data_IF_248142565038
#
_entry.id   IF_248142565038
#
_cell.length_a   1.000
_cell.length_b   1.000
_cell.length_c   1.000
_cell.angle_alpha   90.00
_cell.angle_beta   90.00
_cell.angle_gamma   90.00
#
_symmetry.space_group_name_H-M   'P 1'
#
loop_
_entity.id
_entity.type
_entity.pdbx_description
1 polymer ?
#
# COMPACT_ATOMS: atom_id res chain seq x y z
N UNK A 1 21.58 -6.95 7.58
CA UNK A 1 20.30 -6.48 7.41
C UNK A 1 19.44 -6.36 9.02
N UNK A 2 18.96 -5.63 9.47
CA UNK A 2 18.32 -6.16 10.75
C UNK A 2 16.68 -6.05 10.76
N UNK A 3 16.68 -7.57 10.79
CA UNK A 3 15.13 -7.86 11.17
C UNK A 3 13.91 -6.66 11.12
N UNK A 4 14.11 -5.71 11.76
CA UNK A 4 13.22 -4.48 11.82
C UNK A 4 13.12 -3.98 10.20
N UNK A 5 14.46 -3.88 9.47
CA UNK A 5 14.73 -2.99 8.16
C UNK A 5 13.63 -3.76 7.31
N UNK A 6 14.00 -5.26 7.65
CA UNK A 6 12.96 -6.30 6.47
C UNK A 6 11.36 -5.82 6.81
N UNK A 7 10.94 -5.70 8.13
CA UNK A 7 9.84 -5.83 8.24
C UNK A 7 9.50 -4.18 7.85
N UNK A 8 10.11 -3.21 7.86
CA UNK A 8 9.57 -2.45 7.33
C UNK A 8 9.42 -2.03 5.99
N UNK A 9 10.74 -2.69 5.23
CA UNK A 9 10.45 -2.70 3.36
C UNK A 9 9.12 -3.98 3.23
N UNK A 10 8.79 -4.97 3.96
CA UNK A 10 7.89 -5.36 3.70
C UNK A 10 6.62 -4.78 4.11
N UNK A 11 6.16 -4.27 5.30
CA UNK A 11 5.25 -3.33 5.63
C UNK A 11 4.64 -2.77 4.60
N UNK A 12 5.76 -1.80 3.85
CA UNK A 12 5.74 -1.04 2.56
C UNK A 12 5.59 -1.41 1.56
N UNK A 13 5.99 -2.39 1.16
CA UNK A 13 5.84 -3.09 0.02
C UNK A 13 4.57 -3.83 0.04
N UNK A 14 3.97 -4.26 0.66
CA UNK A 14 2.84 -4.94 0.73
C UNK A 14 1.37 -4.10 1.02
N UNK A 15 1.54 -2.83 1.47
CA UNK A 15 1.12 -1.71 1.57
C UNK A 15 0.45 -1.22 0.23
N UNK A 16 1.72 -0.90 -0.22
CA UNK A 16 1.81 -0.26 -2.04
C UNK A 16 0.88 -0.94 -2.40
N UNK A 17 1.48 -2.59 -2.74
CA UNK A 17 0.62 -3.63 -3.44
C UNK A 17 -1.14 -4.04 -3.39
N UNK A 18 -1.42 -3.66 -1.97
CA UNK A 18 -2.44 -3.56 -1.78
C UNK A 18 -3.26 -2.26 -1.58
N UNK A 19 -2.84 -1.37 -1.72
CA UNK A 19 -3.28 0.29 -2.26
C UNK A 19 -3.61 0.39 -3.76
N UNK A 20 -2.60 -0.15 -4.39
CA UNK A 20 -2.71 -0.03 -5.91
C UNK A 20 -3.69 -1.28 -6.53
N UNK A 21 -3.78 -2.57 -5.82
CA UNK A 21 -4.31 -3.25 -6.22
C UNK A 21 -6.07 -3.49 -5.78
N UNK A 22 -6.00 -2.84 -4.65
CA UNK A 22 -7.95 -2.50 -4.10
C UNK A 22 -8.62 -1.19 -4.89
N UNK A 23 -7.24 -0.32 -5.17
CA UNK A 23 -7.99 0.72 -6.06
C UNK A 23 -8.21 0.58 -7.62
N UNK A 24 -7.71 -0.22 -7.93
CA UNK A 24 -7.56 -1.09 -9.46
C UNK A 24 -8.90 -1.90 -9.49
N UNK A 25 -8.57 -2.22 -8.99
CA UNK A 25 -10.28 -3.36 -8.41
C UNK A 25 -11.48 -2.79 -8.49
N UNK A 26 -11.74 -1.70 -7.40
CA UNK A 26 -13.00 -0.74 -7.02
C UNK A 26 -13.21 0.01 -8.38
N UNK A 27 -12.09 0.96 -9.17
CA UNK A 27 -12.45 1.41 -9.99
C UNK A 27 -13.08 0.28 -11.30
N UNK A 28 -12.15 -0.22 -11.38
CA UNK A 28 -13.24 -1.57 -12.54
C UNK A 28 -14.45 -1.79 -12.17
N UNK A 29 -14.85 -2.12 -11.10
CA UNK A 29 -15.92 -2.48 -10.28
C UNK A 29 -17.28 -1.29 -10.64
N UNK A 30 -16.39 -0.14 -10.46
CA UNK A 30 -17.15 1.00 -10.82
C UNK A 30 -17.67 1.52 -12.57
N UNK A 31 -16.70 1.15 -13.32
CA UNK A 31 -16.69 0.87 -14.77
C UNK A 31 -17.86 -0.15 -15.22
N UNK A 32 -18.33 -1.08 -14.43
CA UNK A 32 -19.57 -2.05 -14.76
C UNK A 32 -18.12 -2.93 -15.66
N UNK A 33 -16.82 -3.25 -14.69
CA UNK A 33 -16.23 -4.40 -15.02
C UNK A 33 -16.48 -5.93 -14.25
N UNK A 34 -18.04 -5.70 -14.41
CA UNK A 34 -18.53 -7.09 -13.23
C UNK A 34 -18.35 -8.07 -13.73
N UNK A 35 -17.75 -8.52 -14.86
CA UNK A 35 -17.47 -9.69 -15.95
C UNK A 35 -16.17 -10.14 -15.63
N UNK A 36 -15.30 -9.28 -14.48
CA UNK A 36 -14.06 -9.35 -13.95
C UNK A 36 -13.62 -10.56 -13.26
N UNK A 37 -14.84 -10.19 -12.05
CA UNK A 37 -14.73 -11.10 -10.59
C UNK A 37 -15.66 -11.78 -10.82
N UNK A 38 -16.67 -12.09 -12.10
CA UNK A 38 -18.06 -12.91 -12.15
C UNK A 38 -19.21 -12.39 -10.97
N UNK A 39 -19.07 -10.74 -10.82
CA UNK A 39 -20.05 -10.33 -9.88
C UNK A 39 -21.73 -10.09 -10.39
N UNK A 40 -22.82 -10.50 -10.45
CA UNK A 40 -24.18 -9.82 -10.54
C UNK A 40 -23.86 -8.10 -10.35
N UNK A 41 -24.07 -7.18 -11.04
CA UNK A 41 -24.15 -5.61 -10.96
C UNK A 41 -24.58 -5.14 -9.49
N UNK A 42 -25.35 -6.07 -8.57
CA UNK A 42 -26.50 -5.52 -7.26
C UNK A 42 -24.94 -5.52 -6.39
N UNK A 43 -24.31 -6.66 -6.39
CA UNK A 43 -22.85 -6.89 -5.74
C UNK A 43 -21.89 -5.95 -6.23
N UNK A 44 -21.67 -5.35 -7.33
CA UNK A 44 -20.39 -4.78 -7.76
C UNK A 44 -20.31 -3.64 -7.37
N UNK A 45 -21.29 -2.61 -6.92
CA UNK A 45 -21.72 -1.73 -5.50
C UNK A 45 -20.90 -1.74 -4.16
N UNK A 46 -21.79 -2.92 -3.66
CA UNK A 46 -20.82 -2.88 -2.29
C UNK A 46 -19.19 -3.58 -1.90
N UNK A 47 -19.05 -4.28 -3.31
CA UNK A 47 -17.87 -4.97 -3.55
C UNK A 47 -16.83 -3.94 -3.71
N UNK A 48 -17.04 -2.60 -4.94
CA UNK A 48 -16.26 -1.44 -4.80
C UNK A 48 -15.85 -0.81 -3.67
N UNK A 49 -16.97 -0.40 -2.99
CA UNK A 49 -16.90 0.21 -1.82
C UNK A 49 -16.01 -0.59 -0.50
N UNK A 50 -16.09 -1.66 -0.81
CA UNK A 50 -14.95 -2.84 0.34
C UNK A 50 -13.50 -2.79 -0.29
N UNK A 51 -13.43 -2.60 -2.15
CA UNK A 51 -12.64 -2.36 -2.29
C UNK A 51 -11.47 -1.38 -1.85
N UNK A 52 -12.14 -0.33 -1.85
CA UNK A 52 -11.88 1.65 -1.10
C UNK A 52 -11.96 1.88 0.23
N UNK A 53 -12.31 0.80 1.09
CA UNK A 53 -12.12 0.85 2.58
C UNK A 53 -10.96 0.34 2.85
N UNK A 54 -10.69 -1.08 2.06
CA UNK A 54 -9.78 -1.57 2.28
C UNK A 54 -8.61 -1.06 1.68
N UNK A 55 -8.20 -0.08 0.62
CA UNK A 55 -7.37 0.42 0.35
C UNK A 55 -6.85 1.70 0.79
N UNK A 56 -7.90 2.47 1.61
CA UNK A 56 -7.67 3.25 2.74
C UNK A 56 -7.14 3.05 3.67
N UNK A 57 -7.42 1.57 4.47
CA UNK A 57 -6.72 0.89 5.71
C UNK A 57 -5.32 0.58 5.40
N UNK A 58 -5.35 -0.03 3.99
CA UNK A 58 -3.35 -0.26 3.59
C UNK A 58 -2.96 1.35 3.51
N UNK A 59 -3.43 2.52 3.02
CA UNK A 59 -3.01 3.65 2.71
C UNK A 59 -2.76 4.11 4.00
N UNK A 60 -3.13 4.00 5.43
CA UNK A 60 -2.74 4.35 6.62
C UNK A 60 -1.49 3.57 6.94
N UNK A 61 -1.50 2.03 6.95
CA UNK A 61 -0.23 1.51 7.04
C UNK A 61 0.64 1.91 6.42
N UNK A 62 0.79 2.03 5.03
CA UNK A 62 1.82 2.69 4.04
C UNK A 62 1.94 3.85 4.65
N UNK A 63 1.09 4.94 5.11
CA UNK A 63 1.83 6.31 5.51
C UNK A 63 2.66 6.01 6.93
N UNK A 64 2.57 4.88 7.96
CA UNK A 64 2.97 4.67 8.77
C UNK A 64 4.43 4.14 8.72
N UNK A 65 4.20 2.95 8.22
CA UNK A 65 5.71 2.22 7.79
C UNK A 65 6.70 3.45 6.76
N UNK A 66 5.99 4.40 5.60
CA UNK A 66 6.54 5.02 4.82
C UNK A 66 7.56 6.30 5.60
N UNK A 67 6.74 6.72 6.79
CA UNK A 67 7.16 7.64 7.30
C UNK A 67 8.42 7.01 8.47
N UNK A 68 8.13 5.79 9.02
CA UNK A 68 9.51 5.20 9.75
C UNK A 68 10.46 4.46 8.62
N UNK A 69 10.39 4.55 7.19
CA UNK A 69 11.42 3.87 6.31
C UNK A 69 11.94 5.67 5.94
N UNK A 70 11.47 6.67 5.84
CA UNK A 70 12.09 7.95 5.37
C UNK A 70 12.69 8.39 6.57
N UNK A 71 12.78 7.89 8.11
CA UNK A 71 13.56 8.72 9.23
C UNK A 71 14.72 7.64 8.96
N UNK A 72 14.39 6.47 8.73
CA UNK A 72 15.42 5.31 8.51
C UNK A 72 16.77 5.63 7.83
N UNK A 73 15.94 6.03 6.42
CA UNK A 73 16.82 6.53 5.01
C UNK A 73 17.11 7.47 5.50
N UNK A 74 16.79 8.92 6.43
CA UNK A 74 17.72 10.16 6.52
C UNK A 74 19.05 9.48 7.65
N UNK A 75 18.68 8.92 8.63
CA UNK A 75 19.75 8.19 9.65
C UNK A 75 20.77 7.97 8.75
N UNK A 76 20.80 7.15 7.58
CA UNK A 76 21.69 6.61 6.74
C UNK A 76 22.29 7.21 6.28
N UNK A 77 21.51 7.88 5.39
CA UNK A 77 22.45 9.08 4.69
C UNK A 77 23.43 9.98 5.20
N UNK A 78 22.54 10.32 6.66
CA UNK A 78 23.94 11.72 7.49
C UNK A 78 24.55 10.59 8.17
N UNK A 79 24.92 9.23 8.33
CA UNK A 79 25.73 8.22 8.59
C UNK A 79 27.02 8.67 7.36
N UNK A 80 26.65 7.92 6.38
CA UNK A 80 27.69 8.32 5.27
C UNK A 80 28.05 9.58 4.78
N UNK A 81 27.41 10.87 5.21
CA UNK A 81 27.88 11.81 5.41
C UNK A 81 28.84 12.07 5.92
N UNK A 82 29.24 12.00 7.16
CA UNK A 82 29.92 11.85 8.14
C UNK A 82 30.97 10.87 8.30
N UNK A 83 31.04 9.20 7.56
CA UNK A 83 31.94 8.37 7.13
C UNK A 83 33.12 9.31 6.24
N UNK A 84 32.37 10.12 5.18
CA UNK A 84 33.17 10.59 3.96
C UNK A 84 34.32 11.76 4.27
N UNK A 85 34.11 12.40 5.84
CA UNK A 85 34.78 13.31 6.28
C UNK A 85 35.99 12.86 7.37
#
# INVERSE_FOLDING_TARGET
MDMDTCCIYFCTGLSTFGVMGLLFMGTLLKMHGEWFLGLTAEQAVPASTACYLGAMIYGVYLLVCGLRLKKLLKKNLEKLDEEEM
#
